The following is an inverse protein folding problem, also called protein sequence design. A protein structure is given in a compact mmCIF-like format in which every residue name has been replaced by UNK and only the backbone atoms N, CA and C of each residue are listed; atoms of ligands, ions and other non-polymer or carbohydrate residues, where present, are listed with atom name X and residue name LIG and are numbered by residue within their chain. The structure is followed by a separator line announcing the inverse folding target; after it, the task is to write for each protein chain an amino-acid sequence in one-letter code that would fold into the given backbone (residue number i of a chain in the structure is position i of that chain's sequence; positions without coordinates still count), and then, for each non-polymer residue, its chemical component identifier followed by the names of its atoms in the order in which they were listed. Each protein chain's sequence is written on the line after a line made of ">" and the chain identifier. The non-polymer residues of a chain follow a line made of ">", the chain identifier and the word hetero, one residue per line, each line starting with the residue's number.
data_IF_626741543349
#
_entry.id   IF_626741543349
#
_cell.length_a   1.000
_cell.length_b   1.000
_cell.length_c   1.000
_cell.angle_alpha   90.00
_cell.angle_beta   90.00
_cell.angle_gamma   90.00
#
_symmetry.space_group_name_H-M   'P 1'
#
loop_
_entity.id
_entity.type
_entity.pdbx_description
1 polymer ?
#
# COMPACT_ATOMS: atom_id res chain seq x y z
N UNK A 1 -12.31 23.51 -10.24
CA UNK A 1 -10.99 23.55 -9.09
C UNK A 1 -10.28 22.32 -9.96
N UNK A 2 -9.12 23.35 -10.37
CA UNK A 2 -7.71 22.63 -11.63
C UNK A 2 -7.88 21.44 -10.56
N UNK A 3 -6.88 20.15 -11.22
CA UNK A 3 -6.48 19.26 -11.08
C UNK A 3 -4.95 19.59 -10.48
N UNK A 4 -4.48 19.24 -9.25
CA UNK A 4 -3.06 19.26 -8.55
C UNK A 4 -2.56 19.08 -9.70
N UNK A 5 -1.17 19.89 -9.88
CA UNK A 5 -0.07 20.08 -10.97
C UNK A 5 0.41 19.20 -11.13
N UNK A 6 0.81 18.43 -12.27
CA UNK A 6 1.86 17.33 -12.20
C UNK A 6 3.00 18.35 -11.54
N UNK A 7 3.51 17.25 -10.67
CA UNK A 7 4.68 17.22 -9.49
C UNK A 7 5.45 18.58 -10.32
N UNK A 8 5.34 19.55 -9.65
CA UNK A 8 6.27 20.53 -10.12
C UNK A 8 7.82 20.15 -10.39
N UNK A 9 7.79 19.96 -11.64
CA UNK A 9 9.99 19.35 -12.15
C UNK A 9 10.55 20.82 -11.83
N UNK A 10 10.40 21.71 -10.88
CA UNK A 10 10.82 22.88 -10.90
C UNK A 10 11.83 22.72 -9.71
N UNK A 11 13.19 22.61 -10.03
CA UNK A 11 14.04 22.93 -8.58
C UNK A 11 13.94 23.69 -7.34
N UNK A 12 13.87 23.58 -5.93
CA UNK A 12 13.67 23.71 -5.06
C UNK A 12 15.32 23.97 -4.31
N UNK A 13 15.64 24.96 -3.22
CA UNK A 13 16.43 24.71 -2.35
C UNK A 13 16.15 24.18 -0.80
N UNK A 14 16.83 23.25 -0.30
CA UNK A 14 16.35 22.17 0.82
C UNK A 14 17.83 22.17 1.50
N UNK A 15 17.41 22.12 2.92
CA UNK A 15 18.78 22.16 4.31
C UNK A 15 18.67 20.89 4.62
N UNK A 16 19.80 20.38 4.48
CA UNK A 16 20.72 18.74 4.83
C UNK A 16 21.45 18.79 5.49
N UNK A 17 21.37 18.51 7.06
CA UNK A 17 22.62 18.38 7.81
C UNK A 17 23.27 19.76 7.98
N UNK A 18 22.63 20.83 7.90
CA UNK A 18 23.01 22.29 8.12
C UNK A 18 23.64 23.12 6.70
N UNK A 19 23.92 21.76 5.74
CA UNK A 19 23.85 22.42 4.11
C UNK A 19 22.92 22.69 3.00
N UNK A 20 22.67 23.72 2.91
CA UNK A 20 21.81 24.03 1.04
C UNK A 20 21.93 23.18 -0.08
N UNK A 21 21.28 22.16 -0.78
CA UNK A 21 20.80 21.50 -2.05
C UNK A 21 20.44 22.07 -2.75
N UNK A 22 20.48 21.88 -3.90
CA UNK A 22 19.46 21.78 -4.84
C UNK A 22 19.04 20.71 -4.99
N UNK A 23 17.63 20.90 -4.88
CA UNK A 23 16.76 19.66 -4.81
C UNK A 23 15.75 19.48 -5.76
N UNK A 24 15.09 18.02 -5.96
CA UNK A 24 13.88 17.97 -6.22
C UNK A 24 12.73 17.73 -5.35
N UNK A 25 11.59 18.31 -5.20
CA UNK A 25 10.53 17.30 -5.10
C UNK A 25 9.84 15.70 -5.41
N UNK A 26 9.65 14.86 -4.67
CA UNK A 26 8.95 13.71 -4.71
C UNK A 26 7.92 13.23 -4.19
N UNK A 27 6.82 12.78 -4.49
CA UNK A 27 5.91 12.42 -4.50
C UNK A 27 4.55 14.02 -4.05
N UNK A 28 5.08 14.82 -4.15
CA UNK A 28 4.58 16.19 -3.61
C UNK A 28 4.95 16.56 -2.23
N UNK A 29 6.26 16.41 -2.00
CA UNK A 29 7.16 16.98 -0.72
C UNK A 29 7.18 15.87 0.56
N UNK A 30 6.97 14.48 -0.19
CA UNK A 30 7.20 13.49 0.82
C UNK A 30 8.85 13.04 1.34
N UNK A 31 9.31 13.26 -0.07
CA UNK A 31 10.87 13.03 -0.15
C UNK A 31 11.70 14.23 -0.98
N UNK A 32 12.90 14.01 -1.24
CA UNK A 32 13.86 15.18 -1.85
C UNK A 32 14.39 14.38 -2.56
N UNK A 33 15.63 14.56 -4.08
CA UNK A 33 16.34 14.04 -4.48
C UNK A 33 17.44 15.33 -4.18
N UNK A 34 18.64 15.34 -3.55
CA UNK A 34 19.32 16.52 -3.38
C UNK A 34 20.58 16.18 -4.65
N UNK A 35 21.08 17.35 -4.99
CA UNK A 35 21.86 17.10 -5.93
C UNK A 35 23.42 17.91 -5.42
N UNK A 36 23.96 17.19 -6.01
CA UNK A 36 25.62 18.08 -5.41
C UNK A 36 26.50 18.04 -6.59
N UNK A 37 27.96 18.64 -7.14
CA UNK A 37 28.56 18.74 -7.78
C UNK A 37 29.91 18.00 -7.17
N UNK A 38 29.70 17.52 -6.20
CA UNK A 38 31.17 16.72 -5.56
C UNK A 38 30.68 15.02 -4.77
N UNK A 39 31.38 14.55 -5.05
CA UNK A 39 31.39 13.36 -3.92
C UNK A 39 30.87 13.36 -2.87
N UNK A 40 30.11 13.07 -2.22
CA UNK A 40 29.87 13.28 -0.85
C UNK A 40 29.50 11.99 -0.24
N UNK A 41 29.13 11.47 1.11
CA UNK A 41 28.84 10.43 1.78
C UNK A 41 27.13 9.77 1.51
N UNK A 42 27.82 8.61 1.11
CA UNK A 42 25.90 8.14 0.56
C UNK A 42 25.36 9.16 -0.59
N UNK A 43 25.72 9.91 -1.48
CA UNK A 43 25.42 10.52 -2.83
C UNK A 43 26.01 9.15 -3.24
N UNK A 44 25.10 8.97 -4.60
CA UNK A 44 25.42 7.87 -6.13
C UNK A 44 25.48 9.03 -6.99
N UNK A 45 26.43 8.49 -8.09
CA UNK A 45 26.84 9.20 -9.06
C UNK A 45 25.64 9.21 -10.26
N UNK A 46 25.36 10.54 -11.05
CA UNK A 46 24.30 10.58 -11.91
C UNK A 46 24.98 11.53 -13.11
N UNK A 47 25.55 10.94 -14.11
CA UNK A 47 26.02 11.42 -14.89
C UNK A 47 27.35 12.25 -15.24
N UNK A 48 27.40 13.68 -15.03
CA UNK A 48 28.17 14.70 -14.22
C UNK A 48 27.49 14.98 -12.77
N UNK A 49 27.04 14.94 -12.01
CA UNK A 49 26.70 15.05 -10.77
C UNK A 49 26.67 14.25 -10.02
N UNK A 50 26.34 14.28 -8.71
CA UNK A 50 26.01 13.12 -7.87
C UNK A 50 24.49 13.54 -7.31
N UNK A 51 23.66 12.50 -7.05
CA UNK A 51 22.41 12.80 -5.79
C UNK A 51 22.34 12.19 -4.89
N UNK A 52 21.14 12.42 -3.93
CA UNK A 52 20.93 11.26 -2.65
C UNK A 52 19.50 11.58 -2.44
N UNK A 53 18.81 10.85 -2.32
CA UNK A 53 17.11 10.19 -1.91
C UNK A 53 16.84 10.76 -0.01
N UNK A 54 16.36 11.78 0.54
CA UNK A 54 16.19 11.60 1.57
C UNK A 54 14.79 11.73 1.75
N UNK A 55 14.03 11.50 3.17
CA UNK A 55 12.68 11.42 3.28
C UNK A 55 12.11 13.00 3.89
N UNK A 56 11.50 13.67 3.85
CA UNK A 56 11.03 14.67 3.99
C UNK A 56 11.25 15.18 5.38
N UNK A 57 11.26 14.42 6.30
CA UNK A 57 11.59 14.62 8.04
C UNK A 57 13.41 14.48 8.19
N UNK A 58 13.99 14.00 7.55
CA UNK A 58 15.74 14.70 7.21
C UNK A 58 15.61 16.08 7.20
N UNK A 59 15.07 16.74 6.94
CA UNK A 59 15.53 17.87 5.61
C UNK A 59 14.31 19.23 6.58
N UNK A 60 15.40 20.61 6.34
CA UNK A 60 14.54 21.60 6.53
C UNK A 60 14.27 22.43 5.54
N UNK A 61 12.98 22.70 5.13
CA UNK A 61 12.06 23.38 4.24
C UNK A 61 11.47 24.77 4.76
N UNK A 62 11.32 25.64 3.90
CA UNK A 62 10.24 27.11 4.62
C UNK A 62 9.07 26.43 4.80
N UNK A 63 8.59 24.88 4.75
CA UNK A 63 7.64 24.40 4.84
C UNK A 63 6.16 24.36 4.28
N UNK A 64 6.18 25.16 3.01
CA UNK A 64 5.22 25.14 2.35
C UNK A 64 5.42 23.71 1.00
N UNK A 65 6.31 22.88 1.55
CA UNK A 65 6.72 21.39 0.74
C UNK A 65 6.12 20.61 1.67
N UNK A 66 6.14 20.68 2.56
CA UNK A 66 5.59 19.66 3.39
C UNK A 66 4.05 19.45 3.59
N UNK A 67 3.21 20.57 3.72
CA UNK A 67 2.03 20.70 3.23
C UNK A 67 1.21 20.33 2.14
N UNK A 68 2.05 19.92 0.96
CA UNK A 68 1.68 19.55 -0.38
C UNK A 68 1.46 18.25 -0.34
N UNK A 69 1.88 17.83 0.25
CA UNK A 69 2.14 16.22 0.18
C UNK A 69 0.91 15.45 1.23
N UNK A 70 -0.01 16.91 2.19
CA UNK A 70 -0.74 16.07 2.83
C UNK A 70 -1.22 15.00 4.05
N UNK A 71 -0.12 14.77 4.13
CA UNK A 71 0.23 14.03 5.18
C UNK A 71 1.03 14.48 6.07
N UNK A 72 0.60 14.35 7.47
CA UNK A 72 2.17 14.34 8.82
C UNK A 72 2.67 13.45 8.63
N UNK A 73 4.34 13.81 8.70
CA UNK A 73 5.79 12.70 9.59
C UNK A 73 5.10 12.45 10.84
N UNK A 74 5.58 11.19 10.51
CA UNK A 74 5.96 11.35 12.42
C UNK A 74 6.36 11.79 13.06
N UNK A 75 5.30 11.91 14.43
CA UNK A 75 6.00 12.63 15.66
C UNK A 75 6.86 12.01 16.81
N UNK A 76 7.93 12.19 17.49
CA UNK A 76 8.25 11.87 18.39
C UNK A 76 7.94 12.92 19.97
N UNK A 77 6.95 12.29 20.86
CA UNK A 77 7.00 13.10 22.48
C UNK A 77 8.16 13.70 22.73
N UNK A 78 8.03 14.81 23.32
CA UNK A 78 8.93 15.52 23.80
C UNK A 78 8.93 15.70 25.06
N UNK A 79 9.87 14.61 25.20
CA UNK A 79 10.20 13.84 26.51
C UNK A 79 11.86 13.53 27.05
N UNK A 80 12.07 13.44 28.00
CA UNK A 80 13.51 13.62 28.67
C UNK A 80 13.96 11.97 28.03
N UNK A 81 15.03 12.09 26.97
CA UNK A 81 15.65 10.89 26.80
C UNK A 81 14.73 10.18 25.51
N UNK A 82 13.78 10.77 25.18
CA UNK A 82 13.00 10.24 23.91
C UNK A 82 13.58 10.77 22.37
N UNK A 83 14.62 10.80 21.87
CA UNK A 83 14.61 11.12 20.39
C UNK A 83 14.39 10.21 18.83
N UNK A 84 14.67 10.54 18.17
CA UNK A 84 14.43 8.82 16.85
C UNK A 84 15.07 8.24 16.90
N UNK A 85 16.03 8.63 17.29
CA UNK A 85 17.63 7.27 16.81
C UNK A 85 16.84 6.03 18.42
N UNK A 86 16.47 6.45 19.64
CA UNK A 86 15.66 5.71 20.56
C UNK A 86 14.46 5.01 20.49
N UNK A 87 13.47 5.86 19.81
CA UNK A 87 12.29 5.19 19.19
C UNK A 87 12.44 3.93 17.86
N UNK A 88 13.72 4.39 17.24
CA UNK A 88 14.16 3.38 16.09
C UNK A 88 14.64 2.40 17.16
N UNK A 89 15.57 2.11 17.72
CA UNK A 89 16.31 1.32 18.33
C UNK A 89 14.78 -0.02 18.72
N UNK A 90 13.78 1.37 19.56
CA UNK A 90 13.46 -0.08 20.41
C UNK A 90 11.67 -0.41 19.56
N UNK A 91 12.07 0.37 18.48
CA UNK A 91 10.72 0.20 17.35
C UNK A 91 11.50 -1.35 16.21
N UNK A 92 12.90 -1.65 16.07
CA UNK A 92 13.48 -2.67 15.73
C UNK A 92 13.30 -4.03 16.96
N UNK A 93 12.71 -3.67 18.07
CA UNK A 93 12.65 -4.96 18.89
C UNK A 93 12.06 -5.58 19.40
N UNK A 94 11.15 -6.79 19.29
CA UNK A 94 9.70 -7.14 19.89
C UNK A 94 9.56 -7.20 21.00
N UNK A 95 11.06 -7.17 21.91
CA UNK A 95 11.02 -8.04 23.52
C UNK A 95 11.09 -6.90 24.26
N UNK A 96 10.40 -5.78 23.79
CA UNK A 96 11.07 -4.31 24.70
C UNK A 96 9.99 -4.44 25.80
N UNK A 97 9.96 -3.62 26.67
CA UNK A 97 9.00 -3.93 28.01
C UNK A 97 7.95 -2.82 27.30
N UNK A 98 7.12 -2.49 28.70
CA UNK A 98 5.85 -1.77 28.72
C UNK A 98 5.38 -0.42 28.41
N UNK A 99 6.91 -0.04 29.24
CA UNK A 99 6.68 1.66 28.92
C UNK A 99 7.44 2.11 27.72
N UNK A 100 8.57 1.07 26.89
CA UNK A 100 9.29 1.17 25.51
C UNK A 100 8.22 1.50 24.82
N UNK A 101 7.34 0.09 24.93
CA UNK A 101 6.30 -0.26 23.67
C UNK A 101 5.32 0.86 23.92
N UNK A 102 4.83 1.26 25.36
CA UNK A 102 4.01 2.44 24.90
C UNK A 102 4.70 3.90 24.32
N UNK A 103 5.57 3.96 24.48
CA UNK A 103 6.54 4.97 23.84
C UNK A 103 6.61 4.96 22.22
N UNK A 104 6.55 3.51 21.86
CA UNK A 104 6.81 3.31 20.10
C UNK A 104 5.49 3.07 19.63
N UNK A 105 3.64 2.54 20.51
CA UNK A 105 3.01 3.00 20.20
C UNK A 105 2.51 4.22 20.48
N UNK A 106 2.71 4.78 21.08
CA UNK A 106 2.42 6.84 20.64
C UNK A 106 3.10 7.13 19.42
N UNK A 107 4.40 7.27 19.12
CA UNK A 107 4.75 7.32 18.19
C UNK A 107 4.32 6.91 16.89
N UNK A 108 3.70 5.23 16.46
CA UNK A 108 3.11 4.45 15.72
C UNK A 108 1.77 5.41 15.28
N UNK A 109 0.87 6.00 16.79
CA UNK A 109 -0.28 6.65 16.45
C UNK A 109 -0.11 7.42 15.38
N UNK A 110 0.77 8.43 15.34
CA UNK A 110 0.90 9.69 14.78
C UNK A 110 0.94 9.20 13.48
N UNK A 111 1.18 8.44 12.78
CA UNK A 111 0.68 7.88 11.47
C UNK A 111 -0.35 7.24 11.27
N UNK A 112 -1.29 8.28 11.27
CA UNK A 112 -2.73 8.16 10.67
C UNK A 112 -2.94 8.02 9.03
N UNK A 113 -3.66 7.38 8.72
CA UNK A 113 -4.47 7.28 7.32
C UNK A 113 -6.03 8.04 7.61
N UNK A 114 -5.57 9.09 6.57
CA UNK A 114 -6.97 9.46 6.18
C UNK A 114 -7.74 9.51 4.72
N UNK A 115 -8.78 10.26 4.34
CA UNK A 115 -9.38 9.82 3.13
C UNK A 115 -8.46 10.55 2.16
N UNK A 116 -8.16 9.61 0.94
CA UNK A 116 -7.25 10.22 0.25
C UNK A 116 -5.98 10.16 0.68
N UNK A 117 -5.11 9.40 1.44
CA UNK A 117 -3.84 9.27 1.78
C UNK A 117 -3.60 8.75 0.73
N UNK A 118 -2.50 8.91 -0.04
CA UNK A 118 -1.76 7.77 -0.79
C UNK A 118 -1.03 6.44 -0.27
N UNK A 119 -1.51 5.57 -0.75
CA UNK A 119 -1.23 4.27 -0.04
C UNK A 119 -0.11 3.23 -1.61
N UNK A 120 0.62 2.42 -0.90
CA UNK A 120 1.69 1.72 -1.67
C UNK A 120 1.62 0.83 -1.06
N UNK A 121 1.69 -0.73 -1.72
CA UNK A 121 1.94 -1.83 -1.54
C UNK A 121 2.91 -2.59 -2.56
N UNK A 122 4.23 -2.94 -2.26
CA UNK A 122 5.80 -3.34 -2.85
C UNK A 122 4.74 -4.94 -3.67
N UNK A 123 5.16 -4.86 -5.01
CA UNK A 123 4.93 -5.99 -5.72
C UNK A 123 6.01 -6.62 -6.37
N UNK A 124 5.81 -8.26 -6.19
CA UNK A 124 6.19 -9.77 -7.06
C UNK A 124 5.67 -9.11 -8.58
N UNK A 125 6.50 -10.07 -9.49
CA UNK A 125 6.66 -9.58 -10.73
C UNK A 125 5.06 -10.79 -11.56
N UNK A 126 4.60 -11.58 -10.79
CA UNK A 126 3.91 -12.75 -10.32
C UNK A 126 2.76 -11.82 -9.83
N UNK A 127 2.75 -10.80 -8.89
CA UNK A 127 1.56 -10.32 -8.46
C UNK A 127 0.80 -8.82 -9.36
N UNK A 128 2.10 -8.60 -10.07
CA UNK A 128 1.44 -7.53 -11.45
C UNK A 128 0.97 -8.44 -11.66
N UNK A 129 1.29 -9.48 -12.52
CA UNK A 129 0.48 -10.56 -13.75
C UNK A 129 -0.72 -10.87 -13.13
N UNK A 130 -0.89 -11.07 -11.67
CA UNK A 130 -2.48 -10.97 -11.14
C UNK A 130 -3.09 -10.01 -11.20
N UNK A 131 -2.62 -9.01 -10.46
CA UNK A 131 -3.16 -7.71 -10.32
C UNK A 131 -4.01 -7.59 -11.25
N UNK A 132 -3.10 -7.50 -12.65
CA UNK A 132 -3.75 -7.19 -14.51
C UNK A 132 -5.23 -8.48 -14.87
N UNK A 133 -5.24 -9.14 -14.39
CA UNK A 133 -6.52 -10.32 -14.69
C UNK A 133 -7.21 -10.58 -13.18
N UNK A 134 -6.91 -9.79 -12.25
CA UNK A 134 -7.84 -10.46 -10.75
C UNK A 134 -8.90 -9.12 -10.98
N UNK A 135 -9.44 -9.31 -9.79
CA UNK A 135 -10.74 -8.19 -9.61
C UNK A 135 -9.86 -6.74 -9.17
N UNK A 136 -9.70 -5.46 -9.05
CA UNK A 136 -8.85 -5.00 -8.70
C UNK A 136 -9.44 -4.25 -7.50
N UNK A 137 -8.63 -5.63 -6.69
CA UNK A 137 -8.94 -5.01 -4.64
C UNK A 137 -7.14 -5.02 -4.49
N UNK A 138 -6.97 -5.00 -3.29
CA UNK A 138 -5.79 -4.40 -2.38
C UNK A 138 -5.71 -5.43 -1.50
N UNK A 139 -4.95 -6.19 -0.89
CA UNK A 139 -4.86 -6.46 0.66
C UNK A 139 -3.81 -6.84 1.14
N UNK A 140 -3.59 -7.23 2.37
CA UNK A 140 -2.36 -7.04 3.10
C UNK A 140 -1.82 -6.38 3.71
N UNK A 141 -0.15 -6.05 4.08
CA UNK A 141 0.73 -5.36 4.56
C UNK A 141 0.36 -4.28 3.06
N UNK A 142 0.98 -2.67 3.71
CA UNK A 142 0.92 -1.77 2.83
C UNK A 142 1.61 -0.56 3.83
N UNK A 143 1.77 0.74 2.53
CA UNK A 143 2.22 1.58 3.34
C UNK A 143 1.96 3.30 2.62
N UNK A 144 1.91 4.13 3.97
CA UNK A 144 1.62 5.53 3.13
C UNK A 144 2.81 5.66 1.87
N UNK A 145 2.36 5.99 1.12
CA UNK A 145 3.59 6.88 0.11
C UNK A 145 4.43 8.14 0.39
N UNK A 146 4.15 8.64 1.75
CA UNK A 146 4.40 9.59 2.56
C UNK A 146 6.06 9.05 3.12
N UNK A 147 5.89 7.60 3.74
CA UNK A 147 6.76 7.42 4.48
C UNK A 147 8.06 6.62 3.74
N UNK A 148 7.46 6.28 2.50
CA UNK A 148 8.60 5.19 1.70
C UNK A 148 8.92 6.29 0.31
N UNK A 149 8.58 7.40 0.41
CA UNK A 149 8.71 8.00 -0.77
C UNK A 149 10.43 8.21 -1.14
N UNK A 150 11.67 8.38 -0.48
CA UNK A 150 12.98 8.21 -0.38
C UNK A 150 13.35 7.01 -0.89
N UNK A 151 12.72 5.70 -0.71
CA UNK A 151 12.93 4.57 -1.20
C UNK A 151 12.63 4.41 -2.49
N UNK A 152 13.43 4.92 -3.84
CA UNK A 152 13.79 5.38 -4.96
C UNK A 152 14.48 3.96 -5.81
N UNK A 153 15.22 2.93 -5.43
CA UNK A 153 15.91 2.32 -5.85
C UNK A 153 15.29 0.47 -5.53
N UNK A 154 15.56 -0.48 -6.41
CA UNK A 154 15.15 -1.74 -5.88
C UNK A 154 16.30 -2.27 -4.25
N UNK A 155 17.23 -1.86 -4.31
CA UNK A 155 18.35 -1.56 -3.42
C UNK A 155 17.63 -1.18 -2.21
N UNK A 156 16.98 0.26 -1.86
CA UNK A 156 16.24 0.56 -0.94
C UNK A 156 14.94 0.28 -0.44
N UNK A 157 14.16 -0.43 -1.74
CA UNK A 157 12.85 -1.10 -1.13
C UNK A 157 13.12 -2.46 -0.91
N UNK A 158 14.12 -3.08 -0.73
CA UNK A 158 13.99 -4.43 -0.76
C UNK A 158 13.14 -5.03 1.03
N UNK A 159 13.75 -3.82 1.83
CA UNK A 159 13.16 -3.43 3.55
C UNK A 159 11.40 -3.53 3.05
N UNK A 160 10.74 -3.45 2.15
CA UNK A 160 9.66 -3.32 1.83
C UNK A 160 8.78 -5.14 1.78
N UNK A 161 9.52 -5.23 0.95
CA UNK A 161 9.20 -6.47 -0.19
C UNK A 161 9.02 -7.80 0.58
N UNK A 162 7.74 -8.32 0.67
CA UNK A 162 7.18 -9.52 1.15
C UNK A 162 7.32 -10.93 0.44
N UNK A 163 7.65 -10.77 -0.44
CA UNK A 163 7.79 -12.01 -1.66
C UNK A 163 9.77 -11.80 -2.16
N UNK A 164 10.32 -13.23 -1.61
CA UNK A 164 11.83 -12.78 -2.47
C UNK A 164 11.73 -13.01 -3.27
N UNK A 165 11.31 -11.98 -4.18
CA UNK A 165 11.84 -12.19 -6.09
C UNK A 165 12.95 -11.38 -5.86
N UNK A 166 14.40 -11.82 -6.18
CA UNK A 166 15.99 -11.22 -6.36
C UNK A 166 15.98 -10.79 -7.40
N UNK A 167 15.01 -9.88 -8.36
CA UNK A 167 15.06 -8.18 -9.45
C UNK A 167 15.70 -7.03 -8.84
N UNK A 168 16.72 -7.43 -8.87
CA UNK A 168 17.72 -5.81 -8.76
C UNK A 168 17.78 -4.44 -9.57
N UNK A 169 17.32 -4.90 -10.62
CA UNK A 169 17.26 -4.08 -11.57
C UNK A 169 15.92 -2.98 -11.48
N UNK A 170 15.24 -3.69 -10.98
CA UNK A 170 13.05 -3.43 -11.23
C UNK A 170 12.66 -4.01 -9.91
N UNK A 171 11.90 -3.18 -9.52
CA UNK A 171 10.74 -3.29 -8.46
C UNK A 171 9.73 -2.99 -8.30
N UNK A 172 8.53 -3.22 -8.45
CA UNK A 172 7.21 -3.32 -8.50
C UNK A 172 6.31 -2.73 -7.08
N UNK A 173 5.14 -1.87 -7.21
CA UNK A 173 4.25 -1.42 -6.65
C UNK A 173 2.90 -0.97 -7.08
N UNK A 174 1.80 -1.30 -6.22
CA UNK A 174 0.96 -0.66 -6.58
C UNK A 174 0.39 0.57 -5.87
N UNK A 175 0.01 1.58 -6.19
CA UNK A 175 -0.28 2.89 -5.80
C UNK A 175 -1.89 2.84 -5.60
N UNK A 176 -2.68 3.31 -5.12
CA UNK A 176 -4.15 3.97 -4.80
C UNK A 176 -3.99 5.21 -3.29
N UNK A 177 -5.40 5.50 -3.11
CA UNK A 177 -5.89 6.23 -2.37
C UNK A 177 -6.39 5.81 -1.27
N UNK A 178 -6.03 5.88 -0.38
CA UNK A 178 -6.87 5.09 0.90
C UNK A 178 -8.43 5.88 0.95
N UNK A 179 -9.54 4.49 0.88
CA UNK A 179 -10.95 5.17 0.76
C UNK A 179 -11.53 5.77 2.29
N UNK A 180 -10.83 5.45 3.17
CA UNK A 180 -11.49 5.17 4.48
C UNK A 180 -10.53 4.97 5.51
N UNK A 181 -9.58 5.38 6.80
CA UNK A 181 -8.82 5.16 7.97
C UNK A 181 -9.72 3.87 7.92
N UNK A 182 -10.27 3.51 8.05
CA UNK A 182 -10.98 1.94 8.92
C UNK A 182 -10.96 1.18 8.27
N UNK A 183 -10.08 0.93 6.87
CA UNK A 183 -9.81 0.02 6.06
C UNK A 183 -7.95 -0.32 6.74
N UNK A 184 -7.66 0.35 7.09
CA UNK A 184 -6.16 0.06 7.72
C UNK A 184 -5.82 -0.28 9.10
N UNK A 185 -5.18 -1.38 9.64
CA UNK A 185 -4.89 -1.27 11.19
C UNK A 185 -3.42 -1.61 10.85
N UNK A 186 -2.75 -1.15 12.07
CA UNK A 186 -1.23 -0.99 12.75
C UNK A 186 -0.80 -2.52 12.69
N UNK A 187 0.16 -2.97 12.27
CA UNK A 187 0.84 -4.33 12.24
C UNK A 187 1.16 -4.33 13.71
N UNK A 188 0.89 -3.96 14.67
CA UNK A 188 0.90 -4.03 16.42
C UNK A 188 1.07 -5.77 16.97
N UNK A 189 1.37 -6.04 17.67
CA UNK A 189 1.13 -7.36 18.52
C UNK A 189 -0.59 -7.63 18.96
N UNK A 190 -1.47 -6.70 19.18
CA UNK A 190 -2.15 -6.30 19.29
C UNK A 190 -3.10 -6.81 18.29
N UNK A 191 -3.07 -6.27 17.06
CA UNK A 191 -3.74 -6.02 16.40
C UNK A 191 -3.70 -8.09 15.57
N UNK A 192 -2.37 -8.50 15.23
CA UNK A 192 -1.90 -9.53 15.15
C UNK A 192 -0.59 -10.42 15.48
N UNK A 193 -1.34 -11.34 16.62
CA UNK A 193 -0.40 -11.48 17.81
C UNK A 193 0.20 -12.96 17.34
N UNK A 194 -0.66 -13.78 16.41
CA UNK A 194 -0.14 -14.74 15.47
C UNK A 194 0.86 -14.94 14.44
N UNK A 195 0.70 -13.60 14.19
CA UNK A 195 1.66 -12.74 13.03
C UNK A 195 3.46 -13.16 13.40
N UNK A 196 3.54 -12.33 14.72
CA UNK A 196 4.36 -12.34 15.50
C UNK A 196 5.28 -13.72 15.49
N UNK A 197 4.48 -14.71 16.04
CA UNK A 197 5.25 -15.92 17.01
C UNK A 197 4.99 -16.69 15.45
N UNK A 198 5.07 -16.51 14.22
CA UNK A 198 4.88 -17.20 12.93
C UNK A 198 6.16 -18.06 12.24
N UNK A 199 7.18 -18.82 12.46
CA UNK A 199 8.39 -19.12 12.34
C UNK A 199 8.70 -18.83 10.81
N UNK A 200 9.57 -18.94 10.79
CA UNK A 200 10.54 -18.71 9.43
C UNK A 200 10.19 -19.20 8.14
N UNK A 201 10.20 -20.51 8.36
CA UNK A 201 9.48 -21.11 7.41
C UNK A 201 8.37 -20.88 6.69
N UNK A 202 7.22 -20.07 7.77
CA UNK A 202 6.28 -20.53 7.11
C UNK A 202 5.68 -19.02 6.45
N UNK A 203 6.42 -18.32 6.90
CA UNK A 203 6.65 -16.77 6.46
C UNK A 203 7.25 -16.33 5.09
N UNK A 204 6.93 -15.24 4.28
CA UNK A 204 7.48 -14.86 3.02
C UNK A 204 7.99 -13.50 3.32
N UNK A 205 9.01 -12.62 2.97
CA UNK A 205 9.87 -12.12 3.54
C UNK A 205 9.75 -11.44 4.46
N UNK A 206 10.19 -10.13 5.13
CA UNK A 206 10.68 -10.08 6.82
C UNK A 206 9.31 -10.54 7.76
N UNK A 207 10.15 -10.78 8.85
CA UNK A 207 9.11 -10.55 10.30
C UNK A 207 8.08 -9.63 10.57
N UNK A 208 7.09 -9.99 10.77
CA UNK A 208 6.13 -8.49 11.65
C UNK A 208 6.76 -9.16 13.11
N UNK A 209 7.02 -7.54 13.31
CA UNK A 209 7.74 -7.28 14.93
C UNK A 209 6.65 -7.23 16.31
N UNK A 210 5.44 -6.84 15.24
CA UNK A 210 4.62 -6.19 16.21
C UNK A 210 4.37 -5.21 17.23
N UNK A 211 5.59 -4.62 16.51
CA UNK A 211 5.64 -2.77 16.81
C UNK A 211 4.81 -1.90 15.97
N UNK A 212 4.29 -2.02 14.97
CA UNK A 212 3.92 -1.51 14.10
C UNK A 212 4.50 -0.58 12.95
N UNK A 213 6.25 -0.83 13.23
CA UNK A 213 6.98 -0.62 11.85
C UNK A 213 7.78 -1.89 11.44
N UNK A 214 7.92 -1.62 10.34
CA UNK A 214 8.44 -2.78 9.82
C UNK A 214 10.55 -3.02 10.16
N UNK A 215 10.52 -3.74 9.79
CA UNK A 215 12.49 -4.13 10.49
C UNK A 215 13.21 -3.41 9.15
N UNK A 216 13.63 -2.64 9.51
CA UNK A 216 14.90 -1.48 8.92
C UNK A 216 15.94 -0.37 9.45
N UNK A 217 17.13 -0.33 8.60
CA UNK A 217 17.99 -0.34 9.26
C UNK A 217 18.59 1.06 9.84
N UNK A 218 17.80 2.19 9.38
CA UNK A 218 17.98 3.94 9.32
C UNK A 218 16.54 4.89 9.66
N UNK A 219 15.05 3.71 8.83
CA UNK A 219 14.17 5.07 9.30
C UNK A 219 12.78 3.78 9.79
N UNK A 220 12.34 4.88 10.85
CA UNK A 220 11.08 4.36 11.25
C UNK A 220 9.94 3.99 10.52
N UNK A 221 9.31 3.29 9.41
CA UNK A 221 8.71 2.89 8.55
C UNK A 221 7.32 2.33 9.15
N UNK A 222 6.61 3.42 9.03
CA UNK A 222 5.03 3.03 9.89
C UNK A 222 4.42 1.69 8.73
N UNK A 223 4.49 0.48 9.21
CA UNK A 223 3.29 -0.75 8.39
C UNK A 223 2.37 -0.49 8.97
N UNK A 224 1.54 -0.63 7.81
CA UNK A 224 0.00 -0.97 7.91
C UNK A 224 -0.62 -2.38 7.53
N UNK A 225 -1.56 -2.85 8.01
CA UNK A 225 -2.37 -4.08 7.06
C UNK A 225 -3.89 -3.66 6.59
N UNK A 226 -4.70 -3.98 5.87
CA UNK A 226 -5.98 -3.83 5.44
C UNK A 226 -6.68 -4.88 6.32
N UNK A 227 -7.79 -3.72 7.38
CA UNK A 227 -8.48 -4.38 8.18
C UNK A 227 -9.08 -6.25 7.71
N UNK A 228 -8.55 -6.88 9.18
CA UNK A 228 -9.07 -8.55 8.53
C UNK A 228 -8.36 -9.02 7.91
N UNK A 229 -6.92 -8.38 7.29
CA UNK A 229 -6.67 -8.65 5.72
C UNK A 229 -7.59 -9.01 4.46
N UNK A 230 -8.94 -8.20 4.36
CA UNK A 230 -9.41 -8.71 3.47
C UNK A 230 -9.35 -7.71 2.45
N UNK A 231 -10.15 -8.11 1.85
CA UNK A 231 -9.88 -7.26 0.13
C UNK A 231 -10.49 -5.75 0.14
N UNK A 232 -9.69 -4.57 -0.18
CA UNK A 232 -10.46 -3.42 -0.44
C UNK A 232 -10.22 -3.01 -1.41
N UNK A 233 -11.55 -2.39 -2.10
CA UNK A 233 -11.50 -2.31 -3.27
C UNK A 233 -10.55 -0.99 -4.08
N UNK A 234 -10.18 -0.94 -5.09
CA UNK A 234 -8.97 0.01 -6.07
C UNK A 234 -9.82 1.59 -5.89
N UNK A 235 -9.14 2.21 -5.94
CA UNK A 235 -9.94 3.67 -5.81
C UNK A 235 -9.74 3.99 -7.72
N UNK A 236 -10.49 5.26 -8.32
CA UNK A 236 -10.33 5.26 -9.56
C UNK A 236 -8.86 5.96 -9.70
N UNK A 237 -8.34 5.34 -10.94
CA UNK A 237 -6.50 5.81 -10.64
C UNK A 237 -5.49 5.56 -9.75
N UNK A 238 -6.26 4.21 -9.50
CA UNK A 238 -4.62 3.54 -8.80
C UNK A 238 -3.54 3.06 -9.98
N UNK A 239 -2.50 2.91 -9.72
CA UNK A 239 -1.67 3.24 -10.73
C UNK A 239 -0.45 1.66 -10.16
N UNK A 240 0.20 0.78 -11.05
CA UNK A 240 0.79 -0.18 -11.20
C UNK A 240 2.25 0.72 -11.82
N UNK A 241 3.12 0.35 -10.73
CA UNK A 241 4.42 1.28 -10.91
C UNK A 241 6.02 0.18 -10.78
N UNK A 242 6.75 0.96 -11.52
CA UNK A 242 7.84 0.28 -11.61
C UNK A 242 9.17 1.42 -10.84
N UNK A 243 9.95 0.81 -10.00
CA UNK A 243 11.11 1.55 -9.55
C UNK A 243 12.83 0.73 -10.52
N UNK A 244 13.13 2.06 -10.57
CA UNK A 244 14.51 1.23 -12.02
C UNK A 244 15.62 1.66 -10.63
N UNK A 245 16.94 0.65 -11.08
CA UNK A 245 18.30 1.13 -10.20
C UNK A 245 18.67 2.39 -10.38
N UNK A 246 18.39 3.59 -11.25
CA UNK A 246 18.74 4.73 -11.52
C UNK A 246 17.60 5.54 -10.55
N UNK A 247 16.68 5.02 -9.79
CA UNK A 247 15.58 5.83 -8.78
C UNK A 247 14.35 6.02 -9.55
N UNK A 248 14.41 6.28 -10.85
CA UNK A 248 13.10 6.46 -11.36
C UNK A 248 11.83 5.78 -11.56
N UNK A 249 10.67 6.33 -11.19
CA UNK A 249 9.63 5.84 -11.24
C UNK A 249 8.98 6.07 -12.30
N UNK A 250 7.84 4.39 -12.63
CA UNK A 250 7.23 4.87 -13.93
C UNK A 250 6.01 4.33 -13.63
N UNK A 251 5.27 4.87 -13.77
CA UNK A 251 3.88 4.13 -14.29
C UNK A 251 3.59 3.20 -15.34
N UNK A 252 3.46 1.93 -15.01
CA UNK A 252 3.11 1.19 -16.62
C UNK A 252 2.19 1.16 -16.89
N UNK A 253 0.91 0.85 -16.02
CA UNK A 253 -0.50 1.05 -15.94
C UNK A 253 -0.96 2.06 -15.13
N UNK A 254 -2.61 1.79 -15.16
CA UNK A 254 -3.30 2.88 -14.62
C UNK A 254 -5.05 2.15 -14.70
N UNK A 255 -5.79 1.93 -13.62
CA UNK A 255 -6.96 1.56 -13.49
C UNK A 255 -7.86 2.68 -13.68
N UNK A 256 -8.81 2.06 -14.67
CA UNK A 256 -10.05 2.89 -15.14
C UNK A 256 -11.12 2.08 -14.46
N UNK A 257 -11.52 2.15 -13.43
CA UNK A 257 -13.02 1.57 -13.14
C UNK A 257 -14.33 2.11 -13.23
N UNK A 258 -14.48 2.73 -14.51
CA UNK A 258 -15.50 3.39 -15.57
C UNK A 258 -16.10 1.99 -16.23
N UNK A 259 -14.84 1.50 -17.02
CA UNK A 259 -14.60 -0.03 -17.89
C UNK A 259 -14.15 -0.80 -17.60
N UNK A 260 -13.79 -0.91 -16.13
CA UNK A 260 -12.93 -1.55 -15.23
C UNK A 260 -11.69 -2.61 -16.22
N UNK A 261 -10.72 -1.42 -16.61
CA UNK A 261 -9.64 -2.00 -17.48
C UNK A 261 -8.24 -0.91 -16.51
N UNK A 262 -7.27 -2.02 -16.61
CA UNK A 262 -6.29 -1.35 -16.40
C UNK A 262 -5.43 -0.85 -18.09
N UNK A 263 -5.25 0.30 -18.09
CA UNK A 263 -5.18 1.22 -19.62
C UNK A 263 -3.37 1.33 -19.11
N UNK A 264 -2.69 1.03 -20.44
CA UNK A 264 -1.07 1.03 -20.54
C UNK A 264 -0.70 2.77 -20.32
N UNK A 265 0.25 3.06 -19.16
CA UNK A 265 0.75 4.07 -19.64
C UNK A 265 2.17 4.29 -19.88
N UNK A 266 3.10 2.96 -20.00
CA UNK A 266 4.44 3.66 -20.58
C UNK A 266 4.65 3.01 -21.48
N UNK A 267 5.20 4.08 -22.38
CA UNK A 267 5.31 3.71 -23.80
C UNK A 267 6.10 3.46 -24.37
N UNK A 268 6.93 2.71 -25.44
CA UNK A 268 7.75 2.16 -26.64
C UNK A 268 9.30 2.22 -25.43
N UNK A 269 9.95 3.28 -25.34
CA UNK A 269 11.25 3.17 -24.22
C UNK A 269 10.96 2.63 -22.75
N UNK A 270 9.71 2.32 -22.13
CA UNK A 270 9.77 1.09 -21.53
C UNK A 270 9.34 -0.29 -21.37
N UNK A 271 9.64 -0.93 -22.54
CA UNK A 271 8.86 -1.90 -23.29
C UNK A 271 9.77 -3.14 -22.09
N UNK A 272 10.90 -2.93 -22.10
CA UNK A 272 11.36 -3.81 -21.26
C UNK A 272 11.14 -4.21 -19.78
N UNK A 273 10.34 -3.17 -19.17
CA UNK A 273 10.18 -3.05 -17.94
C UNK A 273 8.92 -4.35 -18.11
N UNK A 274 8.24 -3.83 -19.00
CA UNK A 274 6.59 -4.79 -19.17
C UNK A 274 6.80 -6.12 -19.55
N UNK A 275 8.34 -6.16 -20.30
CA UNK A 275 8.37 -8.03 -20.31
C UNK A 275 8.70 -8.34 -19.43
N UNK A 276 9.24 -8.43 -18.41
CA UNK A 276 9.81 -8.44 -17.27
C UNK A 276 8.28 -9.44 -16.61
N UNK A 277 7.17 -9.04 -16.68
CA UNK A 277 6.09 -9.27 -16.06
C UNK A 277 5.37 -10.47 -16.52
N UNK A 278 5.15 -11.89 -16.09
CA UNK A 278 5.35 -12.94 -16.90
C UNK A 278 3.63 -12.87 -17.48
N UNK A 279 3.35 -13.51 -18.41
CA UNK A 279 2.61 -13.78 -18.92
C UNK A 279 1.47 -13.01 -19.76
N UNK A 280 2.23 -11.32 -19.89
CA UNK A 280 2.37 -9.96 -20.69
C UNK A 280 2.34 -10.62 -22.06
N UNK A 281 1.46 -10.65 -23.11
CA UNK A 281 1.48 -10.52 -24.50
C UNK A 281 2.40 -8.92 -25.00
N UNK A 282 3.19 -9.20 -25.34
CA UNK A 282 4.14 -8.17 -26.38
C UNK A 282 2.96 -7.46 -27.45
N UNK A 283 2.24 -5.77 -27.04
CA UNK A 283 1.97 -4.94 -26.96
C UNK A 283 0.48 -5.14 -26.77
N UNK A 284 -0.10 -5.92 -25.91
CA UNK A 284 -0.88 -5.56 -25.09
C UNK A 284 -1.32 -4.25 -24.12
N UNK A 285 -2.89 -3.04 -24.32
CA UNK A 285 -2.62 -2.15 -23.91
C UNK A 285 -3.81 -2.00 -23.28
N UNK A 286 -4.32 -2.92 -22.87
CA UNK A 286 -5.64 -2.64 -22.51
C UNK A 286 -6.18 -4.52 -21.32
N UNK A 287 -5.98 -4.18 -19.87
CA UNK A 287 -6.72 -5.86 -19.82
C UNK A 287 -7.90 -5.24 -18.84
N UNK A 288 -8.83 -6.02 -19.37
CA UNK A 288 -10.37 -5.80 -18.53
C UNK A 288 -10.12 -6.80 -17.35
N UNK A 289 -10.93 -6.22 -16.62
CA UNK A 289 -10.92 -7.24 -15.03
C UNK A 289 -12.44 -7.28 -14.76
N UNK A 290 -12.99 -8.48 -14.22
CA UNK A 290 -14.24 -8.75 -13.73
C UNK A 290 -14.20 -8.06 -12.52
N UNK A 291 -15.20 -7.73 -11.97
CA UNK A 291 -15.19 -7.19 -10.92
C UNK A 291 -15.81 -8.85 -9.82
N UNK A 292 -14.96 -8.48 -8.48
CA UNK A 292 -15.08 -9.67 -7.00
C UNK A 292 -16.61 -9.91 -6.89
N UNK A 293 -17.83 -11.13 -6.63
CA UNK A 293 -18.55 -11.15 -5.70
C UNK A 293 -18.60 -11.24 -4.79
N UNK A 294 -17.39 -11.52 -4.35
CA UNK A 294 -16.98 -11.81 -2.44
C UNK A 294 -16.76 -10.26 -1.98
N UNK A 295 -15.82 -9.24 -2.63
CA UNK A 295 -15.87 -7.84 -1.42
C UNK A 295 -15.99 -7.26 -2.74
N UNK A 296 -16.27 -5.66 -2.58
CA UNK A 296 -16.50 -4.80 -3.12
C UNK A 296 -17.28 -3.32 -2.63
N UNK A 297 -17.41 -2.35 -3.62
CA UNK A 297 -18.38 -1.14 -3.39
C UNK A 297 -19.51 -1.57 -3.85
N UNK A 298 -20.61 -0.90 -3.04
CA UNK A 298 -21.72 -0.50 -2.90
C UNK A 298 -22.19 0.52 -2.90
N UNK A 299 -23.39 1.30 -3.22
CA UNK A 299 -23.57 2.35 -2.80
C UNK A 299 -25.55 2.56 -3.09
N UNK A 300 -26.65 3.53 -3.14
CA UNK A 300 -27.48 3.66 -3.09
C UNK A 300 -27.62 4.87 -4.17
N UNK A 301 -28.63 4.60 -5.29
CA UNK A 301 -28.39 5.61 -6.40
C UNK A 301 -30.22 5.28 -6.24
N UNK A 302 -30.88 6.74 -6.46
CA UNK A 302 -32.32 6.47 -6.46
C UNK A 302 -33.21 5.14 -6.04
N UNK A 303 -32.85 5.11 -4.96
CA UNK A 303 -33.43 4.04 -3.77
C UNK A 303 -32.81 2.41 -3.93
N UNK A 304 -32.33 2.25 -5.47
CA UNK A 304 -31.64 1.12 -5.42
C UNK A 304 -30.21 0.52 -5.07
N UNK A 305 -29.65 -0.11 -5.13
CA UNK A 305 -28.20 -0.68 -4.47
C UNK A 305 -27.58 -0.95 -5.57
N UNK A 306 -26.46 -0.66 -5.33
CA UNK A 306 -25.74 -0.64 -6.90
C UNK A 306 -23.93 -0.26 -6.63
N UNK A 307 -23.20 -1.19 -7.50
CA UNK A 307 -21.59 -0.86 -7.34
C UNK A 307 -21.38 0.32 -7.61
N UNK A 308 -20.55 0.86 -6.83
CA UNK A 308 -20.30 2.22 -6.99
C UNK A 308 -18.36 1.95 -7.13
N UNK A 309 -17.63 3.28 -7.92
CA UNK A 309 -16.51 3.69 -7.31
C UNK A 309 -15.98 4.71 -6.53
N UNK A 310 -15.14 4.48 -5.87
CA UNK A 310 -14.24 5.10 -5.06
C UNK A 310 -13.70 6.46 -5.68
N UNK A 311 -13.39 7.83 -5.62
CA UNK A 311 -12.55 8.88 -5.75
C UNK A 311 -12.06 9.91 -4.78
N UNK A 312 -11.47 9.39 -3.92
CA UNK A 312 -11.00 9.76 -2.42
C UNK A 312 -10.46 11.85 -3.39
N UNK A 313 -11.42 12.65 -2.91
CA UNK A 313 -11.36 14.29 -3.22
C UNK A 313 -13.15 14.55 -3.99
N UNK A 314 -13.68 13.46 -4.99
CA UNK A 314 -14.78 13.46 -5.56
C UNK A 314 -15.54 12.91 -5.01
N UNK A 315 -15.57 11.82 -4.04
CA UNK A 315 -17.03 11.41 -3.30
C UNK A 315 -16.80 9.79 -4.37
N UNK A 316 -18.27 9.52 -3.91
CA UNK A 316 -18.31 7.86 -4.79
C UNK A 316 -19.28 8.12 -5.80
N UNK A 317 -19.28 7.59 -6.41
CA UNK A 317 -19.72 7.22 -7.96
C UNK A 317 -20.32 6.57 -8.49
N UNK A 318 -21.61 6.07 -9.03
CA UNK A 318 -21.85 5.39 -9.99
C UNK A 318 -21.38 5.26 -11.62
N UNK A 319 -21.16 4.43 -12.17
CA UNK A 319 -21.45 4.33 -13.85
C UNK A 319 -22.46 3.92 -13.88
N UNK A 320 -23.62 4.38 -14.23
CA UNK A 320 -24.57 4.12 -15.27
C UNK A 320 -24.45 4.26 -16.79
N UNK A 321 -24.56 2.93 -16.96
CA UNK A 321 -24.52 2.41 -18.48
C UNK A 321 -25.44 3.74 -19.50
N UNK A 322 -24.80 4.39 -20.08
CA UNK A 322 -24.94 5.40 -21.38
C UNK A 322 -25.11 6.42 -20.61
N UNK A 323 -24.53 6.90 -19.00
CA UNK A 323 -24.25 8.40 -18.48
C UNK A 323 -23.56 8.95 -19.11
N UNK A 324 -23.32 10.24 -19.73
CA UNK A 324 -22.24 11.06 -19.58
C UNK A 324 -21.51 11.83 -18.33
N UNK A 325 -22.36 11.57 -17.00
CA UNK A 325 -21.42 11.94 -16.13
C UNK A 325 -21.72 10.36 -15.03
N UNK A 326 -21.11 11.21 -14.30
CA UNK A 326 -21.09 10.28 -12.79
C UNK A 326 -22.51 10.76 -11.51
N UNK A 327 -23.07 9.65 -11.33
CA UNK A 327 -23.84 9.79 -10.60
C UNK A 327 -24.02 9.78 -9.13
N UNK A 328 -24.32 10.99 -8.10
CA UNK A 328 -23.92 11.02 -7.19
C UNK A 328 -24.52 9.62 -6.73
N UNK A 329 -23.92 8.91 -5.67
CA UNK A 329 -24.21 7.93 -4.54
C UNK A 329 -24.50 8.03 -3.00
N UNK A 330 -25.64 7.87 -2.57
CA UNK A 330 -26.16 7.68 -0.79
C UNK A 330 -25.47 6.38 -0.27
N UNK A 331 -25.01 6.71 1.33
CA UNK A 331 -24.87 5.26 1.99
C UNK A 331 -23.75 4.54 1.34
N UNK A 332 -22.55 4.99 0.73
CA UNK A 332 -21.68 4.11 0.30
C UNK A 332 -21.07 2.85 1.49
N UNK A 333 -21.28 1.71 0.94
CA UNK A 333 -21.21 0.47 2.26
C UNK A 333 -19.54 -0.23 1.29
N UNK A 334 -18.63 -0.75 1.94
CA UNK A 334 -17.90 -1.82 1.02
C UNK A 334 -18.42 -3.13 1.92
N UNK A 335 -18.31 -4.37 1.30
CA UNK A 335 -18.42 -5.88 1.43
C UNK A 335 -17.32 -6.31 1.41
N UNK A 336 -17.68 -7.73 2.18
CA UNK A 336 -16.45 -8.62 1.73
C UNK A 336 -17.10 -9.81 2.52
N UNK A 337 -17.20 -11.12 2.16
CA UNK A 337 -17.41 -12.25 2.61
C UNK A 337 -16.76 -12.99 3.24
N UNK A 338 -17.26 -13.45 4.51
CA UNK A 338 -16.24 -13.88 5.49
C UNK A 338 -16.78 -15.75 5.59
N UNK A 339 -16.56 -16.50 5.81
CA UNK A 339 -16.92 -18.26 6.40
C UNK A 339 -15.91 -18.65 6.96
N UNK A 340 -16.54 -20.06 7.98
CA UNK A 340 -15.61 -20.64 8.66
C UNK A 340 -15.31 -21.93 8.08
N UNK A 341 -14.38 -22.89 8.09
CA UNK A 341 -13.79 -23.87 7.47
C UNK A 341 -12.53 -24.42 8.31
N UNK A 342 -12.96 -25.80 8.97
CA UNK A 342 -12.02 -26.49 9.49
C UNK A 342 -11.68 -25.42 10.92
N UNK A 343 -12.81 -25.01 11.68
CA UNK A 343 -12.58 -23.93 12.66
C UNK A 343 -11.97 -22.94 12.21
N UNK A 344 -11.91 -22.43 11.34
CA UNK A 344 -10.95 -21.53 11.25
C UNK A 344 -11.64 -20.00 10.56
N UNK A 345 -11.53 -18.95 11.29
CA UNK A 345 -12.23 -17.94 10.50
C UNK A 345 -11.12 -17.62 9.00
N UNK A 346 -12.25 -17.55 7.85
CA UNK A 346 -11.95 -17.38 6.56
C UNK A 346 -12.66 -16.41 5.91
N UNK A 347 -11.78 -15.48 4.91
CA UNK A 347 -12.24 -14.23 3.95
C UNK A 347 -12.46 -15.59 2.75
N UNK A 348 -13.63 -15.31 1.59
CA UNK A 348 -13.61 -15.67 0.72
C UNK A 348 -13.29 -15.09 -0.33
N UNK A 349 -12.37 -15.63 -1.15
CA UNK A 349 -12.07 -14.70 -2.34
C UNK A 349 -12.43 -14.95 -3.60
N UNK A 350 -12.48 -16.22 -4.00
CA UNK A 350 -13.34 -16.83 -5.51
C UNK A 350 -13.68 -17.73 -5.35
N UNK A 351 -13.97 -18.03 -6.63
CA UNK A 351 -15.10 -19.67 -6.57
C UNK A 351 -14.35 -20.10 -8.12
N UNK A 352 -13.74 -21.79 -8.06
CA UNK A 352 -14.00 -21.81 -9.11
C UNK A 352 -14.37 -23.47 -9.16
N UNK A 353 -15.78 -23.51 -10.00
CA UNK A 353 -16.49 -24.86 -9.85
C UNK A 353 -16.97 -25.30 -8.48
N UNK A 354 -16.64 -26.30 -7.70
CA UNK A 354 -16.76 -26.70 -6.34
C UNK A 354 -15.83 -26.34 -5.38
N UNK A 355 -14.35 -25.39 -5.89
CA UNK A 355 -13.84 -24.77 -4.62
C UNK A 355 -13.93 -23.90 -5.22
N UNK A 356 -13.41 -23.23 -3.88
CA UNK A 356 -13.30 -21.47 -2.92
C UNK A 356 -12.04 -21.39 -2.77
N UNK A 357 -11.52 -20.35 -3.04
CA UNK A 357 -10.38 -19.82 -2.71
C UNK A 357 -10.29 -18.65 -1.46
N UNK A 358 -9.52 -19.25 -0.36
CA UNK A 358 -9.70 -19.04 0.97
C UNK A 358 -8.78 -17.78 1.16
N UNK A 359 -8.74 -16.95 2.16
CA UNK A 359 -7.59 -16.74 3.01
C UNK A 359 -7.82 -16.11 4.53
N UNK A 360 -6.64 -16.24 5.29
CA UNK A 360 -6.89 -16.32 6.98
C UNK A 360 -7.05 -15.19 7.32
N UNK A 361 -8.41 -15.03 7.85
CA UNK A 361 -8.61 -13.67 8.14
C UNK A 361 -7.83 -12.55 9.22
N UNK A 362 -7.29 -13.79 10.82
CA UNK A 362 -6.31 -13.69 11.70
C UNK A 362 -5.28 -15.02 11.47
N UNK A 363 -4.23 -14.71 10.67
CA UNK A 363 -3.31 -15.86 10.55
C UNK A 363 -2.35 -16.04 11.87
N UNK A 364 -2.41 -17.45 12.57
CA UNK A 364 -1.53 -17.97 13.48
C UNK A 364 -0.57 -19.32 12.83
N UNK A 365 0.03 -19.82 13.87
CA UNK A 365 0.65 -21.14 13.55
C UNK A 365 -0.37 -22.39 13.44
N UNK A 366 -1.68 -22.17 14.32
CA UNK A 366 -2.36 -23.36 14.30
C UNK A 366 -3.32 -23.09 13.20
N UNK A 367 -3.90 -22.12 12.47
CA UNK A 367 -4.82 -21.98 11.44
C UNK A 367 -4.47 -22.07 10.32
N UNK A 368 -2.66 -22.03 10.31
CA UNK A 368 -1.72 -22.32 9.22
C UNK A 368 -1.56 -24.08 9.20
N UNK A 369 -1.44 -24.54 10.22
CA UNK A 369 -1.26 -26.30 10.29
C UNK A 369 -2.82 -26.68 9.47
N UNK A 370 -4.01 -26.24 10.33
CA UNK A 370 -5.02 -26.96 10.13
C UNK A 370 -5.74 -26.68 9.00
N UNK A 371 -5.68 -25.32 8.37
CA UNK A 371 -6.24 -25.24 6.84
C UNK A 371 -4.89 -25.85 5.58
N UNK A 372 -3.69 -25.66 6.09
CA UNK A 372 -2.78 -26.21 4.90
C UNK A 372 -2.63 -24.70 3.94
N UNK A 373 -2.92 -23.58 4.36
CA UNK A 373 -2.57 -22.10 3.90
C UNK A 373 -1.10 -21.88 3.56
N UNK A 374 -1.09 -21.43 2.36
CA UNK A 374 0.33 -21.24 2.07
C UNK A 374 0.56 -19.71 2.18
N UNK A 375 1.35 -19.10 2.77
CA UNK A 375 1.92 -17.91 2.72
C UNK A 375 2.25 -17.68 1.03
N UNK A 376 1.07 -16.80 0.75
CA UNK A 376 1.92 -16.66 -0.90
C UNK A 376 2.26 -14.89 -1.42
N UNK A 377 2.17 -13.97 0.16
CA UNK A 377 3.30 -12.86 0.54
C UNK A 377 2.95 -12.37 1.90
N UNK A 378 3.47 -11.68 2.23
CA UNK A 378 4.18 -11.20 3.82
C UNK A 378 2.90 -11.27 4.18
N UNK A 379 2.68 -11.73 5.59
CA UNK A 379 1.34 -11.52 6.58
C UNK A 379 -0.11 -12.66 5.63
N UNK A 380 -0.14 -13.00 4.36
CA UNK A 380 -1.23 -13.35 3.53
C UNK A 380 -1.15 -14.66 3.34
N UNK A 381 -2.13 -15.74 3.79
CA UNK A 381 -2.65 -17.23 4.01
C UNK A 381 -3.59 -17.52 3.09
N UNK A 382 -3.26 -17.95 1.78
CA UNK A 382 -4.03 -18.55 1.22
C UNK A 382 -4.35 -20.45 0.96
N UNK A 383 -5.48 -20.43 0.68
CA UNK A 383 -5.51 -22.16 0.49
C UNK A 383 -6.90 -22.21 -0.45
N UNK A 384 -7.15 -23.63 -0.72
CA UNK A 384 -8.33 -23.81 -1.64
C UNK A 384 -9.29 -24.94 -0.78
N UNK A 385 -10.72 -24.92 -0.89
CA UNK A 385 -11.43 -25.41 0.08
C UNK A 385 -12.34 -26.08 -0.71
N UNK A 386 -13.32 -26.90 -0.76
CA UNK A 386 -14.38 -27.50 -1.13
C UNK A 386 -15.75 -26.33 -0.99
N UNK A 387 -16.38 -26.49 -1.88
CA UNK A 387 -17.22 -24.97 -1.26
C UNK A 387 -18.11 -26.12 -0.07
N UNK A 388 -18.86 -26.78 -0.52
CA UNK A 388 -19.58 -27.64 0.51
C UNK A 388 -19.02 -28.37 1.62
N UNK A 389 -17.71 -27.95 2.20
CA UNK A 389 -17.29 -27.89 3.38
C UNK A 389 -17.31 -26.59 4.42
N UNK A 390 -17.68 -25.38 3.77
CA UNK A 390 -17.44 -24.30 3.88
C UNK A 390 -18.92 -23.98 5.12
N UNK A 391 -18.89 -23.50 6.37
CA UNK A 391 -20.05 -23.32 7.73
C UNK A 391 -19.96 -21.68 7.29
N UNK A 392 -21.33 -21.60 7.46
CA UNK A 392 -21.41 -20.19 7.90
C UNK A 392 -20.78 -19.09 7.20
N UNK A 393 -21.28 -19.08 5.43
CA UNK A 393 -20.92 -17.74 4.76
C UNK A 393 -21.87 -16.09 4.79
N UNK A 394 -20.92 -15.37 5.42
CA UNK A 394 -21.56 -14.18 5.41
C UNK A 394 -20.84 -12.85 4.82
N UNK A 395 -21.95 -11.93 4.63
CA UNK A 395 -21.44 -10.62 3.83
C UNK A 395 -21.25 -9.85 4.87
N UNK A 396 -20.05 -9.40 5.15
CA UNK A 396 -19.56 -8.02 6.27
C UNK A 396 -19.71 -7.19 5.38
N UNK A 397 -21.00 -5.84 6.03
CA UNK A 397 -20.90 -4.39 5.77
C UNK A 397 -20.02 -3.56 6.35
N UNK A 398 -19.31 -2.28 5.81
CA UNK A 398 -18.60 -1.54 6.36
C UNK A 398 -19.25 -0.37 5.65
N UNK A 399 -19.64 0.63 6.56
CA UNK A 399 -20.18 1.66 6.28
C UNK A 399 -19.27 3.00 5.95
N UNK A 400 -18.99 3.47 5.13
CA UNK A 400 -18.60 4.54 4.65
C UNK A 400 -19.17 5.71 4.96
N UNK A 401 -18.81 6.84 5.39
CA UNK A 401 -18.90 8.44 5.71
C UNK A 401 -19.37 8.97 4.36
N UNK A 402 -20.11 9.79 4.45
CA UNK A 402 -20.71 10.64 2.96
C UNK A 402 -19.59 11.59 3.12
N UNK A 403 -19.34 12.56 2.26
CA UNK A 403 -18.46 13.85 2.04
C UNK A 403 -19.28 15.05 2.79
N UNK A 404 -20.80 15.15 3.45
CA UNK A 404 -21.20 15.70 4.45
C UNK A 404 -21.02 15.27 6.07
N UNK A 405 -20.19 14.20 6.39
CA UNK A 405 -20.04 13.70 7.56
C UNK A 405 -18.50 13.55 7.55
N UNK A 406 -17.43 15.07 8.03
CA UNK A 406 -16.11 14.50 8.29
C UNK A 406 -15.84 13.62 9.29
N UNK A 407 -14.89 13.28 8.98
CA UNK A 407 -13.85 12.30 10.44
C UNK A 407 -12.97 13.07 10.77
#
# INVERSE_FOLDING_TARGET
>A
MHAPPATSTGTTEIVWHERRYRARSIAGGAAFELYSDTQEHGFQPSGKSFHRYVHASEVESGGGELLRAGVAPLSVPVMPGADAQIVHQYSQNPRIDASERALVSAVRATAFVTVGTRMTKPLSRNQVARQLTSAPLVSGVCFREFDVAHLRTPADRVVLNGDPENDHEVTFALRWKAICARDYVSTEAQQFPGLVAMPGRERRGSMILGTGFVPSGSHLLPEFATADLADLPLTARAEILAYTADGNEISLFQYQPQTNVWDRMAGARHRELISRIPGLETGRALFRVDPSVHAGLVGRHEGEQITVTADPGHGYSAYVRGAVSRSPVTAPQRYYTKARWRDTDMLVLGRNEDWVRLRLASPDVESVANTGAACIERAVYECWAPRAELQDPQTIWVDYPTATTNC
#
